data_IF_269006698090
#
_entry.id   IF_269006698090
#
_cell.length_a   1.000
_cell.length_b   1.000
_cell.length_c   1.000
_cell.angle_alpha   90.00
_cell.angle_beta   90.00
_cell.angle_gamma   90.00
#
_symmetry.space_group_name_H-M   'P 1'
#
loop_
_entity.id
_entity.type
_entity.pdbx_description
1 polymer ?
#
# COMPACT_ATOMS: atom_id res chain seq x y z
N UNK A 1 2.77 -23.96 6.06
CA UNK A 1 3.77 -23.68 6.86
C UNK A 1 2.42 -22.86 8.21
N UNK A 2 2.82 -23.09 9.47
CA UNK A 2 1.71 -22.42 10.35
C UNK A 2 2.49 -21.50 11.35
N UNK A 3 1.69 -19.92 10.58
CA UNK A 3 1.81 -18.71 11.10
C UNK A 3 1.39 -18.89 12.86
N UNK A 4 2.02 -18.53 13.92
CA UNK A 4 1.95 -18.26 15.23
C UNK A 4 2.28 -17.48 16.09
N UNK A 5 1.71 -16.55 16.11
CA UNK A 5 2.26 -15.59 17.07
C UNK A 5 1.59 -15.33 18.36
N UNK A 6 2.20 -15.61 19.51
CA UNK A 6 2.04 -15.97 21.17
C UNK A 6 2.94 -14.33 21.80
N UNK A 7 3.24 -13.95 21.70
CA UNK A 7 4.03 -12.91 22.10
C UNK A 7 4.71 -11.87 21.47
N UNK A 8 5.19 -10.14 21.84
CA UNK A 8 5.44 -9.22 20.31
C UNK A 8 7.20 -9.45 21.31
N UNK A 9 7.53 -10.12 22.20
CA UNK A 9 8.68 -10.27 22.60
C UNK A 9 9.95 -11.44 22.36
N UNK A 10 8.88 -12.29 21.85
CA UNK A 10 9.67 -13.66 21.37
C UNK A 10 10.85 -13.32 20.06
N UNK A 11 11.65 -14.04 20.01
CA UNK A 11 12.57 -14.33 18.67
C UNK A 11 11.71 -13.73 17.56
N UNK A 12 12.22 -12.90 16.59
CA UNK A 12 11.04 -12.59 15.25
C UNK A 12 11.52 -13.32 14.17
N UNK A 13 11.07 -14.36 13.95
CA UNK A 13 11.01 -15.80 12.86
C UNK A 13 10.67 -15.15 11.38
N UNK A 14 9.92 -14.37 11.38
CA UNK A 14 9.11 -14.01 9.83
C UNK A 14 9.11 -12.11 9.94
N UNK A 15 8.80 -11.46 8.95
CA UNK A 15 8.53 -10.14 8.72
C UNK A 15 8.44 -9.73 7.59
N UNK A 16 7.21 -9.10 7.26
CA UNK A 16 6.92 -8.74 5.61
C UNK A 16 7.39 -7.36 6.13
N UNK A 17 8.51 -6.71 5.21
CA UNK A 17 8.14 -5.03 5.03
C UNK A 17 7.62 -4.37 3.74
N UNK A 18 7.38 -3.13 3.42
CA UNK A 18 7.47 -2.12 2.27
C UNK A 18 8.53 -1.70 2.16
N UNK A 19 9.37 -1.60 0.93
CA UNK A 19 10.09 -0.72 0.73
C UNK A 19 9.32 0.76 -0.09
N UNK A 20 9.45 2.19 0.63
CA UNK A 20 8.85 3.28 -0.04
C UNK A 20 9.16 3.27 -1.46
N UNK A 21 8.39 3.45 -2.19
CA UNK A 21 7.91 3.59 -3.86
C UNK A 21 7.57 4.52 -4.47
N UNK A 22 7.34 4.47 -5.40
CA UNK A 22 6.38 5.36 -6.23
C UNK A 22 5.05 5.96 -5.62
N UNK A 23 4.39 5.36 -4.76
CA UNK A 23 3.44 5.79 -4.00
C UNK A 23 3.70 7.30 -3.22
N UNK A 24 5.10 7.42 -2.88
CA UNK A 24 5.59 8.34 -2.27
C UNK A 24 5.73 10.00 -2.69
N UNK A 25 6.03 9.57 -4.43
CA UNK A 25 6.03 10.72 -5.73
C UNK A 25 5.13 11.51 -5.79
N UNK A 26 4.04 10.85 -5.49
CA UNK A 26 2.29 11.82 -5.30
C UNK A 26 2.08 12.21 -4.27
N UNK A 27 3.13 12.05 -3.44
CA UNK A 27 2.11 12.98 -2.04
C UNK A 27 3.26 14.27 -2.29
N UNK A 28 2.60 15.38 -1.93
CA UNK A 28 2.68 16.97 -2.00
C UNK A 28 2.02 17.11 -0.90
N UNK A 29 2.85 18.76 -0.84
CA UNK A 29 2.28 19.58 0.55
C UNK A 29 0.55 19.72 0.30
N UNK A 30 -0.12 19.65 -0.72
CA UNK A 30 -1.12 20.39 -0.74
C UNK A 30 -2.38 19.01 -0.28
N UNK A 31 -1.88 17.70 -0.05
CA UNK A 31 -2.53 16.43 -0.16
C UNK A 31 -2.24 15.73 1.18
N UNK A 32 -1.52 17.18 2.31
CA UNK A 32 -0.98 16.67 3.81
C UNK A 32 -2.51 17.66 4.60
N UNK A 33 -2.80 18.09 3.88
CA UNK A 33 -3.63 19.30 4.59
C UNK A 33 -5.13 19.00 4.39
N UNK A 34 -5.62 18.14 5.58
CA UNK A 34 -7.08 17.69 5.96
C UNK A 34 -8.25 18.84 5.25
N UNK A 35 -7.97 19.85 5.86
CA UNK A 35 -9.38 20.48 4.96
C UNK A 35 -8.70 22.13 4.06
N UNK A 36 -9.80 22.12 3.39
CA UNK A 36 -9.07 23.29 2.29
C UNK A 36 -10.30 24.22 2.52
N UNK A 37 -9.51 26.07 2.02
CA UNK A 37 -10.70 26.53 1.45
C UNK A 37 -11.07 26.85 0.68
N UNK A 38 -12.75 26.66 0.04
CA UNK A 38 -13.19 26.53 -1.13
C UNK A 38 -14.78 27.57 -0.68
N UNK A 39 -14.99 28.63 -1.73
CA UNK A 39 -15.76 29.47 -1.56
C UNK A 39 -16.50 30.10 -0.07
N UNK A 40 -14.87 30.63 0.48
CA UNK A 40 -15.26 30.86 1.63
C UNK A 40 -15.92 30.25 2.83
N UNK A 41 -16.09 28.75 2.50
CA UNK A 41 -16.52 27.74 3.71
C UNK A 41 -15.08 26.90 3.68
N UNK A 42 -14.77 26.39 4.82
CA UNK A 42 -13.68 24.93 5.10
C UNK A 42 -14.22 23.86 4.98
N UNK A 43 -13.91 23.34 4.02
CA UNK A 43 -14.49 21.79 3.72
C UNK A 43 -13.31 20.77 3.61
N UNK A 44 -13.66 19.25 3.96
CA UNK A 44 -12.91 18.20 4.11
C UNK A 44 -11.70 18.05 2.65
N UNK A 45 -10.53 17.97 3.02
CA UNK A 45 -10.03 18.07 1.14
C UNK A 45 -9.91 16.70 1.05
N UNK A 46 -10.44 16.71 -0.10
CA UNK A 46 -10.77 15.11 -1.24
C UNK A 46 -9.19 14.40 -1.53
N UNK A 47 -8.31 15.47 -1.62
CA UNK A 47 -7.01 14.81 -1.64
C UNK A 47 -6.14 14.25 -1.01
N UNK A 48 -6.59 15.07 0.64
CA UNK A 48 -6.05 14.36 2.02
C UNK A 48 -5.85 12.78 2.19
N UNK A 49 -4.49 12.62 2.34
CA UNK A 49 -3.87 11.42 2.02
C UNK A 49 -3.59 10.79 3.30
N UNK A 50 -3.85 11.17 4.66
CA UNK A 50 -3.23 10.61 5.91
C UNK A 50 -1.98 10.49 5.98
N UNK A 51 -1.28 11.11 5.46
CA UNK A 51 0.02 11.21 5.94
C UNK A 51 0.97 11.73 5.74
N UNK A 52 1.69 11.95 7.05
CA UNK A 52 1.56 13.27 7.45
C UNK A 52 2.89 14.02 6.85
N UNK A 53 4.51 12.86 6.07
CA UNK A 53 5.38 13.44 5.91
C UNK A 53 5.45 13.51 4.24
N UNK A 54 6.46 14.34 3.72
CA UNK A 54 7.16 14.33 2.69
C UNK A 54 8.22 13.59 2.53
N UNK A 55 8.82 12.46 1.83
CA UNK A 55 9.75 11.83 2.36
C UNK A 55 10.58 12.32 0.53
N UNK A 56 12.02 11.94 0.61
CA UNK A 56 13.07 11.52 -0.44
C UNK A 56 13.05 10.44 -0.67
N UNK A 57 12.49 9.71 -1.36
CA UNK A 57 12.21 8.27 -1.76
C UNK A 57 13.77 7.56 -1.95
N UNK A 58 14.72 8.00 -2.66
CA UNK A 58 16.19 7.61 -2.82
C UNK A 58 16.77 7.36 -1.52
N UNK A 59 16.68 7.93 -0.47
CA UNK A 59 17.34 8.13 0.43
C UNK A 59 16.67 7.40 1.22
N UNK A 60 15.10 7.37 1.91
CA UNK A 60 14.66 6.77 2.37
C UNK A 60 14.57 4.96 2.49
N UNK A 61 14.89 4.86 0.42
CA UNK A 61 15.34 3.05 0.36
C UNK A 61 16.42 2.68 0.90
N UNK A 62 17.70 3.63 0.98
CA UNK A 62 18.48 3.34 1.44
C UNK A 62 18.89 3.25 2.96
N UNK A 63 17.71 3.64 3.88
CA UNK A 63 17.83 3.63 5.02
C UNK A 63 17.13 2.18 5.09
N UNK A 64 15.94 1.78 4.21
CA UNK A 64 14.84 1.08 4.30
C UNK A 64 16.01 -0.28 4.15
N UNK A 65 16.67 -0.21 2.96
CA UNK A 65 17.74 -1.75 3.04
C UNK A 65 18.36 -1.90 4.32
N UNK A 66 18.84 -1.04 4.70
CA UNK A 66 20.23 -1.11 6.00
C UNK A 66 19.16 -1.86 6.87
N UNK A 67 17.77 -1.50 7.40
CA UNK A 67 16.84 -2.50 8.05
C UNK A 67 16.44 -3.44 7.51
N UNK A 68 16.54 -3.85 6.47
CA UNK A 68 15.87 -5.00 6.08
C UNK A 68 16.88 -5.90 5.82
N UNK A 69 18.42 -5.40 6.00
CA UNK A 69 19.57 -6.41 5.89
C UNK A 69 20.20 -7.23 7.49
N UNK A 70 19.29 -6.03 8.62
CA UNK A 70 19.17 -6.16 9.66
C UNK A 70 18.56 -7.46 10.13
N UNK A 71 17.35 -7.44 9.88
CA UNK A 71 16.14 -8.03 10.21
C UNK A 71 16.26 -9.46 9.18
N UNK A 72 16.98 -9.16 8.09
CA UNK A 72 17.12 -10.79 7.07
C UNK A 72 18.45 -11.40 8.28
N UNK A 73 19.48 -10.82 8.87
CA UNK A 73 19.98 -11.46 9.91
C UNK A 73 19.14 -12.30 10.96
N UNK A 74 18.53 -11.59 11.44
CA UNK A 74 17.75 -11.59 12.76
C UNK A 74 16.36 -12.69 12.40
N UNK A 75 16.36 -12.81 11.05
CA UNK A 75 14.86 -13.87 10.60
C UNK A 75 15.39 -15.18 9.50
N UNK A 76 17.01 -15.44 9.77
CA UNK A 76 17.46 -16.05 8.81
C UNK A 76 17.25 -16.06 7.52
N UNK A 77 17.33 -15.16 6.98
CA UNK A 77 16.50 -14.89 5.84
C UNK A 77 15.12 -14.49 5.65
N UNK A 78 14.53 -14.80 6.01
CA UNK A 78 13.02 -14.59 6.54
C UNK A 78 12.39 -13.21 6.44
N UNK A 79 13.12 -12.40 5.99
CA UNK A 79 12.11 -11.20 5.70
C UNK A 79 11.69 -10.73 4.34
N UNK A 80 10.65 -10.57 3.74
CA UNK A 80 9.86 -10.47 2.74
C UNK A 80 9.76 -9.08 2.55
N UNK A 81 9.72 -8.29 1.09
CA UNK A 81 8.89 -7.10 0.65
C UNK A 81 7.50 -7.57 0.17
N UNK A 82 6.81 -6.63 0.32
CA UNK A 82 5.23 -6.46 0.38
C UNK A 82 4.91 -6.95 -1.15
N UNK A 83 5.74 -5.79 -1.82
CA UNK A 83 5.53 -6.24 -3.70
C UNK A 83 5.98 -6.91 -4.21
N UNK A 84 6.90 -7.79 -3.86
CA UNK A 84 7.67 -9.03 -4.26
C UNK A 84 6.56 -10.09 -4.22
N UNK A 85 5.82 -10.36 -2.62
CA UNK A 85 4.71 -11.55 -2.38
C UNK A 85 3.76 -10.94 -3.32
N UNK A 86 3.30 -9.67 -3.46
CA UNK A 86 2.16 -9.10 -3.85
C UNK A 86 2.47 -9.65 -6.18
N UNK A 87 3.36 -9.68 -6.26
CA UNK A 87 3.90 -9.70 -7.56
C UNK A 87 3.39 -11.67 -7.69
N UNK A 88 4.39 -12.51 -6.53
CA UNK A 88 4.13 -13.94 -7.03
C UNK A 88 2.42 -14.51 -6.74
N UNK A 89 1.79 -13.51 -6.21
CA UNK A 89 0.08 -13.77 -5.94
C UNK A 89 -0.13 -13.41 -7.43
N UNK A 90 0.02 -12.23 -7.93
CA UNK A 90 -0.67 -11.67 -9.19
C UNK A 90 -0.61 -12.44 -10.34
N UNK A 91 0.39 -13.33 -10.73
CA UNK A 91 1.27 -14.56 -11.14
C UNK A 91 0.26 -15.29 -11.07
N UNK A 92 -1.00 -15.70 -10.68
CA UNK A 92 -2.45 -16.26 -11.11
C UNK A 92 -3.32 -15.31 -11.82
N UNK A 93 -3.59 -16.04 -12.92
CA UNK A 93 -4.69 -15.24 -13.63
C UNK A 93 -5.99 -14.89 -12.78
N UNK A 94 -6.50 -15.93 -12.26
CA UNK A 94 -7.87 -15.98 -11.08
C UNK A 94 -7.47 -14.43 -10.06
N UNK A 95 -6.48 -14.66 -9.51
CA UNK A 95 -5.85 -13.91 -8.29
C UNK A 95 -6.01 -12.30 -8.67
N UNK A 96 -5.26 -12.50 -9.95
CA UNK A 96 -4.66 -10.71 -10.63
C UNK A 96 -5.89 -10.23 -11.08
N UNK A 97 -7.40 -11.02 -11.75
CA UNK A 97 -8.43 -10.26 -12.12
C UNK A 97 -8.80 -10.21 -10.95
N UNK A 98 -9.46 -11.22 -9.83
CA UNK A 98 -9.64 -10.92 -8.57
C UNK A 98 -9.72 -9.70 -8.06
N UNK A 99 -8.31 -9.39 -7.66
CA UNK A 99 -7.70 -8.33 -7.29
C UNK A 99 -8.32 -6.57 -8.01
N UNK A 100 -8.02 -6.82 -8.77
CA UNK A 100 -8.12 -5.52 -9.76
C UNK A 100 -9.53 -5.34 -9.66
N UNK A 101 -10.71 -6.56 -9.92
CA UNK A 101 -11.90 -6.24 -9.71
C UNK A 101 -12.13 -5.31 -8.38
N UNK A 102 -12.23 -6.09 -7.37
CA UNK A 102 -12.10 -5.65 -5.88
C UNK A 102 -11.39 -4.05 -5.61
N UNK A 103 -10.34 -3.64 -6.32
CA UNK A 103 -9.99 -2.35 -6.44
C UNK A 103 -10.55 -1.45 -7.64
N UNK A 104 -11.42 -2.15 -8.47
CA UNK A 104 -12.41 -0.88 -8.88
C UNK A 104 -13.35 -0.97 -8.53
N UNK A 105 -14.17 -1.82 -7.97
CA UNK A 105 -15.73 -1.60 -7.16
C UNK A 105 -15.14 -1.09 -5.87
N UNK A 106 -13.94 -0.92 -5.43
CA UNK A 106 -13.77 0.05 -4.17
C UNK A 106 -13.79 1.19 -4.51
N UNK A 107 -13.06 1.76 -5.73
CA UNK A 107 -13.27 2.58 -6.59
C UNK A 107 -14.08 3.46 -6.68
N UNK A 108 -15.15 2.70 -7.36
CA UNK A 108 -16.43 3.49 -7.52
C UNK A 108 -17.65 3.51 -6.41
N UNK A 109 -17.48 2.55 -5.42
CA UNK A 109 -17.64 2.45 -4.49
C UNK A 109 -17.67 4.02 -3.10
N UNK A 110 -16.58 4.39 -3.54
CA UNK A 110 -15.67 5.29 -2.45
C UNK A 110 -15.99 6.97 -3.23
N UNK A 111 -15.40 6.65 -4.68
CA UNK A 111 -15.17 8.15 -5.17
C UNK A 111 -15.94 8.41 -6.74
N UNK A 112 -16.48 6.92 -6.68
CA UNK A 112 -17.78 6.79 -8.05
C UNK A 112 -16.61 7.12 -9.44
N UNK A 113 -15.66 6.82 -9.02
CA UNK A 113 -14.44 6.57 -10.09
C UNK A 113 -14.70 5.39 -11.20
N UNK A 114 -15.06 5.08 -12.49
CA UNK A 114 -14.67 3.71 -13.06
C UNK A 114 -13.20 3.99 -13.31
N UNK A 115 -12.75 2.38 -12.95
CA UNK A 115 -11.44 1.90 -13.72
C UNK A 115 -11.51 0.68 -14.72
N UNK A 116 -10.83 1.01 -15.50
CA UNK A 116 -10.44 0.04 -16.94
C UNK A 116 -10.03 -1.23 -16.87
N UNK A 117 -10.84 -1.76 -16.73
CA UNK A 117 -10.09 -3.45 -16.41
C UNK A 117 -9.46 -4.07 -16.94
N UNK A 118 -9.91 -4.19 -17.86
CA UNK A 118 -9.31 -4.83 -18.84
C UNK A 118 -7.83 -4.04 -19.78
N UNK A 119 -7.78 -2.45 -19.39
CA UNK A 119 -6.62 -1.82 -19.36
C UNK A 119 -6.00 -2.38 -18.16
N UNK A 120 -6.04 -2.52 -17.03
CA UNK A 120 -5.50 -3.12 -16.26
C UNK A 120 -5.23 -4.75 -15.88
N UNK A 121 -5.62 -5.62 -16.34
CA UNK A 121 -5.30 -6.98 -16.80
C UNK A 121 -4.32 -7.11 -17.80
N UNK A 122 -4.30 -6.22 -19.30
CA UNK A 122 -3.30 -6.36 -20.08
C UNK A 122 -1.91 -5.64 -19.50
N UNK A 123 -1.93 -4.90 -18.39
CA UNK A 123 -0.48 -5.08 -17.87
C UNK A 123 0.38 -5.61 -17.30
N UNK A 124 1.58 -5.91 -17.51
CA UNK A 124 2.39 -6.84 -16.73
C UNK A 124 2.06 -6.62 -15.29
N UNK A 125 3.07 -7.13 -14.75
CA UNK A 125 2.64 -7.70 -13.16
C UNK A 125 3.09 -6.01 -12.82
N UNK A 126 4.78 -6.38 -13.14
CA UNK A 126 5.32 -5.14 -12.06
C UNK A 126 4.85 -3.82 -12.23
N UNK A 127 4.38 -2.92 -13.87
CA UNK A 127 3.19 -2.19 -13.83
C UNK A 127 2.15 -1.53 -13.68
N UNK A 128 1.53 -3.33 -13.28
CA UNK A 128 0.18 -3.28 -12.52
C UNK A 128 0.56 -3.17 -10.78
N UNK A 129 1.16 -3.78 -10.42
CA UNK A 129 1.75 -3.00 -9.10
C UNK A 129 2.22 -1.90 -8.74
N UNK A 130 3.09 -1.57 -9.21
CA UNK A 130 3.10 0.25 -9.30
C UNK A 130 2.17 0.74 -10.08
N UNK A 131 1.09 0.66 -10.59
CA UNK A 131 0.12 1.19 -10.91
C UNK A 131 -0.95 1.19 -9.88
N UNK A 132 -0.95 -0.22 -8.89
CA UNK A 132 -2.08 0.02 -7.97
C UNK A 132 -1.49 0.77 -6.62
N UNK A 133 0.15 0.66 -5.95
CA UNK A 133 1.05 1.49 -5.59
C UNK A 133 0.48 3.30 -5.47
N UNK A 134 1.35 3.57 -6.40
CA UNK A 134 1.32 4.50 -6.90
C UNK A 134 -0.20 5.40 -7.22
N UNK A 135 -1.24 5.29 -7.93
CA UNK A 135 -2.32 5.46 -7.94
C UNK A 135 -2.48 5.56 -9.79
N UNK A 136 -1.09 5.41 -10.36
CA UNK A 136 -0.93 6.37 -11.58
C UNK A 136 0.04 5.16 -12.66
N UNK A 137 -0.30 5.23 -14.13
CA UNK A 137 0.18 4.22 -15.36
C UNK A 137 0.97 5.46 -15.93
N UNK A 138 2.43 5.68 -15.97
CA UNK A 138 3.02 6.68 -16.32
C UNK A 138 2.52 7.97 -15.78
N UNK A 139 2.31 9.15 -16.70
CA UNK A 139 1.86 10.12 -15.79
C UNK A 139 0.01 10.46 -16.19
N UNK A 140 -0.80 9.02 -16.00
CA UNK A 140 -2.04 9.36 -16.27
C UNK A 140 -2.41 8.40 -14.89
N UNK A 141 -3.22 9.52 -14.33
CA UNK A 141 -4.09 9.19 -12.67
C UNK A 141 -4.95 8.16 -13.46
N UNK A 142 -4.83 6.84 -12.83
CA UNK A 142 -5.70 5.60 -12.72
C UNK A 142 -6.82 5.83 -11.41
N UNK A 143 -6.08 5.31 -9.95
CA UNK A 143 -6.67 5.56 -9.15
C UNK A 143 -6.84 6.60 -8.83
N UNK A 144 -7.83 7.13 -7.72
CA UNK A 144 -8.14 8.21 -6.73
C UNK A 144 -6.82 8.58 -5.87
N UNK A 145 -6.43 8.01 -5.52
CA UNK A 145 -5.06 8.39 -4.46
C UNK A 145 -3.93 7.25 -4.38
N UNK A 146 -2.66 7.52 -4.53
CA UNK A 146 -1.52 6.71 -3.60
C UNK A 146 -1.86 6.16 -2.78
N UNK A 147 -1.63 4.98 -2.29
CA UNK A 147 -1.25 4.62 -0.96
C UNK A 147 0.06 4.50 -0.26
N UNK A 148 0.35 5.75 0.22
CA UNK A 148 1.78 5.79 0.81
C UNK A 148 1.91 5.44 2.27
N UNK A 149 0.80 5.09 2.62
CA UNK A 149 0.56 4.47 4.39
C UNK A 149 0.26 2.92 4.12
N UNK A 150 1.40 2.10 2.66
CA UNK A 150 1.64 0.29 2.41
C UNK A 150 3.05 0.58 3.45
N UNK A 151 3.86 1.63 3.23
CA UNK A 151 5.03 1.69 4.59
C UNK A 151 4.54 1.14 5.72
N UNK A 152 3.73 1.17 6.45
CA UNK A 152 3.58 0.75 7.82
C UNK A 152 2.69 -0.61 7.40
N UNK A 153 3.52 -1.57 7.21
CA UNK A 153 3.05 -3.44 7.30
C UNK A 153 2.10 -3.54 8.47
N UNK A 154 2.64 -3.30 9.58
CA UNK A 154 1.79 -3.87 10.96
C UNK A 154 0.56 -3.54 10.94
N UNK A 155 0.01 -2.05 10.45
CA UNK A 155 -1.43 -1.32 10.73
C UNK A 155 -2.22 -2.56 9.39
N UNK A 156 -2.21 -2.79 9.02
CA UNK A 156 -2.82 -3.60 8.17
C UNK A 156 -3.18 -4.54 8.75
N UNK A 157 -2.44 -5.73 9.28
CA UNK A 157 -3.32 -7.10 10.10
C UNK A 157 -2.36 -7.09 11.52
N UNK A 158 -2.95 -7.73 12.40
CA UNK A 158 -3.00 -7.98 13.87
C UNK A 158 -2.70 -9.99 13.51
N UNK A 159 -1.70 -10.44 14.02
CA UNK A 159 -1.56 -12.05 14.11
C UNK A 159 -1.36 -11.82 15.79
N UNK A 160 -3.11 -12.99 16.24
CA UNK A 160 -2.97 -13.27 17.48
C UNK A 160 -3.13 -14.78 17.24
N UNK A 161 -2.17 -15.45 18.13
CA UNK A 161 -1.98 -16.85 18.03
C UNK A 161 -2.05 -17.09 16.64
N UNK A 162 -2.63 -17.81 15.84
CA UNK A 162 -2.97 -18.52 14.70
C UNK A 162 -4.01 -18.00 13.71
N UNK A 163 -4.48 -16.55 14.62
CA UNK A 163 -5.62 -15.53 13.64
C UNK A 163 -4.62 -14.67 12.82
N UNK A 164 -5.31 -14.07 12.01
CA UNK A 164 -5.00 -12.65 11.51
C UNK A 164 -6.48 -11.99 11.51
N UNK A 165 -5.83 -11.11 11.91
CA UNK A 165 -7.25 -9.78 11.99
C UNK A 165 -6.53 -8.74 11.36
N UNK A 166 -7.55 -8.61 9.47
CA UNK A 166 -7.56 -7.22 9.03
C UNK A 166 -8.32 -6.51 9.39
N UNK A 167 -7.76 -5.18 9.54
CA UNK A 167 -7.89 -3.97 10.11
C UNK A 167 -8.52 -3.35 8.63
N UNK A 168 -9.72 -2.75 8.70
CA UNK A 168 -10.34 -1.82 7.98
C UNK A 168 -10.63 -0.51 8.58
N UNK A 169 -9.94 0.60 7.91
CA UNK A 169 -9.79 1.97 8.42
C UNK A 169 -11.05 2.52 7.89
N UNK A 170 -11.15 3.41 9.44
CA UNK A 170 -12.35 4.53 8.61
C UNK A 170 -12.21 5.74 7.34
N UNK A 171 -11.14 5.85 7.63
CA UNK A 171 -10.59 6.72 6.40
C UNK A 171 -10.79 6.53 4.60
N UNK A 172 -11.47 6.23 4.07
CA UNK A 172 -11.85 6.39 2.64
C UNK A 172 -10.12 5.49 2.37
N UNK A 173 -9.62 7.25 2.25
CA UNK A 173 -7.96 7.00 1.61
C UNK A 173 -7.26 5.69 2.20
N UNK A 174 -7.53 4.99 2.73
CA UNK A 174 -6.79 4.02 3.57
C UNK A 174 -7.60 2.59 3.33
N UNK A 175 -8.63 2.63 3.09
CA UNK A 175 -9.54 1.25 2.42
C UNK A 175 -8.73 0.51 0.91
N UNK A 176 -8.11 1.12 0.07
CA UNK A 176 -7.93 0.25 -0.62
C UNK A 176 -6.36 -0.97 -0.66
#
# INVERSE_FOLDING_TARGET
MRYKVNSEIQPLRFVITHKPGPEHEYVTPANLIEKIEKDNKLIDNPDYLLFDDIIQVDKAQKEHQELTDILHYFTDGNCYEFSDLLKVILGGHKTKYALIHECAELEYFLYKKKIDIDFLNALDIDSLVECLFSGHYLNRRIFSHPIPNLIFTRDIAVCIGNTILITWSKKDVRKR
#
